data_IF_918820751130
#
_entry.id   IF_918820751130
#
_cell.length_a   1.000
_cell.length_b   1.000
_cell.length_c   1.000
_cell.angle_alpha   90.00
_cell.angle_beta   90.00
_cell.angle_gamma   90.00
#
_symmetry.space_group_name_H-M   'P 1'
#
loop_
_entity.id
_entity.type
_entity.pdbx_description
1 polymer ?
#
# COMPACT_ATOMS: atom_id res chain seq x y z
N UNK A 1 -3.81 5.04 4.92
CA UNK A 1 -3.39 6.21 5.19
C UNK A 1 -2.54 6.74 3.99
N UNK A 2 -1.84 6.08 3.35
CA UNK A 2 -0.74 7.01 2.28
C UNK A 2 -1.71 7.11 0.94
N UNK A 3 -2.46 5.96 0.48
CA UNK A 3 -3.55 6.16 -0.10
C UNK A 3 -4.42 7.28 -0.19
N UNK A 4 -4.72 7.20 0.77
CA UNK A 4 -5.92 8.02 1.70
C UNK A 4 -5.45 9.74 1.30
N UNK A 5 -4.15 9.75 1.80
CA UNK A 5 -3.72 11.02 1.31
C UNK A 5 -3.19 11.38 0.26
N UNK A 6 -3.07 10.50 -0.71
CA UNK A 6 -2.86 10.74 -1.97
C UNK A 6 -4.26 11.55 -2.83
N UNK A 7 -5.30 10.69 -2.22
CA UNK A 7 -7.04 10.99 -2.98
C UNK A 7 -7.15 12.25 -2.15
N UNK A 8 -7.00 12.50 -0.99
CA UNK A 8 -7.33 13.98 -0.16
C UNK A 8 -6.51 14.68 -0.90
N UNK A 9 -5.33 14.96 -1.24
CA UNK A 9 -4.57 15.73 -2.01
C UNK A 9 -5.34 15.64 -3.11
N UNK A 10 -6.05 15.40 -3.89
CA UNK A 10 -7.09 15.57 -4.84
C UNK A 10 -8.16 16.35 -4.92
N UNK A 11 -8.64 16.26 -3.80
CA UNK A 11 -10.07 16.38 -3.22
C UNK A 11 -10.91 15.55 -3.04
N UNK A 12 -10.84 14.30 -3.38
CA UNK A 12 -11.21 12.84 -3.29
C UNK A 12 -11.41 12.35 -1.90
N UNK A 13 -12.84 12.00 -1.95
CA UNK A 13 -12.32 11.11 -0.40
C UNK A 13 -13.05 9.87 -0.62
N UNK A 14 -11.76 8.79 0.20
CA UNK A 14 -12.02 7.20 -0.23
C UNK A 14 -13.57 6.65 0.84
N UNK A 15 -14.13 5.95 -0.52
CA UNK A 15 -15.10 5.09 -0.22
C UNK A 15 -15.30 3.94 0.76
N UNK A 16 -14.06 3.35 0.30
CA UNK A 16 -13.51 2.29 0.92
C UNK A 16 -11.91 1.97 0.65
N UNK A 17 -11.52 0.52 0.90
CA UNK A 17 -10.22 0.57 0.81
C UNK A 17 -9.25 0.22 -0.23
N UNK A 18 -10.28 0.12 -1.02
CA UNK A 18 -9.69 -0.45 -2.49
C UNK A 18 -9.34 0.79 -3.28
N UNK A 19 -9.83 1.87 -3.53
CA UNK A 19 -9.49 2.92 -3.82
C UNK A 19 -8.06 3.68 -3.57
N UNK A 20 -7.97 3.97 -1.88
CA UNK A 20 -6.47 4.15 -1.58
C UNK A 20 -5.48 3.19 -2.45
N UNK A 21 -5.58 1.81 -2.39
CA UNK A 21 -4.73 1.09 -2.80
C UNK A 21 -4.31 0.92 -4.49
N UNK A 22 -5.37 1.61 -5.39
CA UNK A 22 -5.44 1.59 -6.55
C UNK A 22 -4.75 3.10 -6.57
N UNK A 23 -4.82 3.91 -5.87
CA UNK A 23 -4.51 5.19 -6.39
C UNK A 23 -3.02 5.28 -5.81
N UNK A 24 -2.42 4.37 -4.82
CA UNK A 24 -0.77 4.20 -4.49
C UNK A 24 -0.34 3.09 -5.49
N UNK A 25 -0.91 2.65 -5.98
CA UNK A 25 -0.10 1.66 -7.22
C UNK A 25 -0.26 2.47 -8.15
N UNK A 26 -0.75 3.81 -8.97
CA UNK A 26 -0.64 4.36 -10.01
C UNK A 26 0.87 5.31 -10.20
N UNK A 27 1.36 5.61 -8.83
CA UNK A 27 2.98 5.67 -8.38
C UNK A 27 3.90 5.25 -9.05
N UNK A 28 4.34 5.93 -10.11
CA UNK A 28 5.75 5.37 -10.70
C UNK A 28 7.00 5.39 -9.49
N UNK A 29 7.26 4.34 -8.98
CA UNK A 29 7.76 3.70 -7.98
C UNK A 29 9.13 2.47 -8.51
N UNK A 30 10.24 2.91 -8.36
CA UNK A 30 11.45 1.38 -8.59
C UNK A 30 11.66 0.63 -7.46
N UNK A 31 11.18 -0.64 -7.41
CA UNK A 31 11.44 -1.47 -6.26
C UNK A 31 11.75 -2.58 -6.48
N UNK A 32 12.49 -3.16 -5.47
CA UNK A 32 13.78 -4.04 -5.80
C UNK A 32 12.44 -5.34 -6.22
N UNK A 33 11.22 -5.70 -5.59
CA UNK A 33 9.87 -6.02 -5.56
C UNK A 33 8.66 -5.39 -6.16
N UNK A 34 7.79 -6.26 -6.84
CA UNK A 34 6.56 -5.42 -7.89
C UNK A 34 5.87 -4.79 -6.48
N UNK A 35 5.58 -3.73 -7.04
CA UNK A 35 4.25 -2.54 -5.75
C UNK A 35 3.33 -3.37 -5.96
N UNK A 36 2.92 -4.19 -6.69
CA UNK A 36 1.06 -4.71 -6.63
C UNK A 36 1.04 -5.80 -5.88
N UNK A 37 2.17 -6.30 -5.31
CA UNK A 37 2.03 -7.24 -3.98
C UNK A 37 1.51 -6.42 -2.54
N UNK A 38 1.56 -4.96 -2.58
CA UNK A 38 0.89 -4.74 -1.24
C UNK A 38 -0.62 -4.37 -1.33
N UNK A 39 -1.40 -5.26 -2.37
CA UNK A 39 -2.76 -5.37 -2.46
C UNK A 39 -2.96 -6.46 -1.69
N UNK A 40 -2.03 -7.44 -2.12
CA UNK A 40 -1.89 -8.79 -1.14
C UNK A 40 -1.97 -8.77 0.61
N UNK A 41 -1.03 -7.58 0.71
CA UNK A 41 -1.08 -7.29 2.03
C UNK A 41 -2.42 -6.92 2.88
N UNK A 42 -3.44 -6.11 1.65
CA UNK A 42 -4.79 -6.02 1.93
C UNK A 42 -5.74 -6.68 2.10
N UNK A 43 -5.52 -8.05 1.04
CA UNK A 43 -5.91 -9.18 1.06
C UNK A 43 -5.48 -9.85 2.43
N UNK A 44 -3.95 -10.03 2.81
CA UNK A 44 -4.24 -11.13 4.10
C UNK A 44 -4.58 -10.31 5.13
N UNK A 45 -4.62 -8.64 5.38
CA UNK A 45 -5.46 -8.52 6.47
C UNK A 45 -6.71 -8.61 6.32
N UNK A 46 -7.51 -8.64 5.56
CA UNK A 46 -8.98 -9.46 5.07
C UNK A 46 -8.95 -10.48 5.83
N UNK A 47 -8.47 -11.33 5.21
CA UNK A 47 -8.76 -12.85 5.67
C UNK A 47 -8.13 -13.20 7.32
N UNK A 48 -7.57 -12.33 7.84
CA UNK A 48 -7.20 -12.49 9.33
C UNK A 48 -7.89 -11.89 10.40
N UNK A 49 -8.71 -10.82 9.30
CA UNK A 49 -9.73 -10.04 10.55
C UNK A 49 -11.01 -10.75 10.52
N UNK A 50 -11.55 -11.60 9.13
CA UNK A 50 -12.77 -12.07 8.79
C UNK A 50 -12.76 -13.35 8.64
N UNK A 51 -12.10 -14.25 8.06
CA UNK A 51 -12.02 -15.68 8.07
C UNK A 51 -11.20 -16.47 9.24
N UNK A 52 -10.85 -15.31 9.95
CA UNK A 52 -10.25 -16.45 11.24
C UNK A 52 -8.27 -16.98 10.51
N UNK A 53 -8.23 -16.72 9.57
CA UNK A 53 -6.64 -16.89 9.15
C UNK A 53 -5.58 -16.67 9.97
N UNK A 54 -4.45 -17.67 10.02
CA UNK A 54 -3.94 -17.29 10.71
C UNK A 54 -2.15 -17.36 9.81
N UNK A 55 -2.17 -16.72 9.68
CA UNK A 55 -0.35 -16.90 9.03
C UNK A 55 1.06 -17.35 9.24
N UNK A 56 1.81 -18.43 8.74
CA UNK A 56 2.64 -19.05 9.10
C UNK A 56 3.72 -18.49 8.73
N UNK A 57 4.70 -18.93 9.95
CA UNK A 57 6.53 -18.17 9.84
C UNK A 57 6.85 -17.62 8.55
N UNK A 58 6.59 -18.55 7.74
CA UNK A 58 7.23 -18.10 6.29
C UNK A 58 6.37 -17.25 5.24
N UNK A 59 4.76 -16.29 6.01
CA UNK A 59 4.42 -15.64 4.92
C UNK A 59 4.41 -14.14 5.77
N UNK A 60 5.08 -14.27 7.12
CA UNK A 60 5.48 -13.31 8.32
C UNK A 60 6.69 -12.86 7.67
N UNK A 61 7.38 -13.52 7.26
CA UNK A 61 8.85 -12.96 6.60
C UNK A 61 8.74 -12.66 5.32
N UNK A 62 7.67 -13.19 4.27
CA UNK A 62 7.47 -12.52 2.78
C UNK A 62 7.17 -11.33 2.78
N UNK A 63 5.64 -11.33 3.75
CA UNK A 63 5.40 -9.98 4.51
C UNK A 63 6.45 -8.69 4.69
N UNK A 64 7.28 -9.11 5.90
CA UNK A 64 8.46 -8.50 6.33
C UNK A 64 9.01 -7.96 5.14
N UNK A 65 9.67 -8.60 4.42
CA UNK A 65 11.14 -8.49 3.33
C UNK A 65 9.87 -7.63 2.24
N UNK A 66 9.03 -7.65 1.78
CA UNK A 66 8.16 -6.53 1.35
C UNK A 66 8.00 -5.02 1.21
N UNK A 67 7.51 -5.01 2.85
CA UNK A 67 8.02 -3.90 3.67
C UNK A 67 9.09 -3.49 3.45
N UNK A 68 9.77 -3.80 3.64
CA UNK A 68 11.28 -3.29 3.99
C UNK A 68 11.70 -2.61 2.61
N UNK A 69 11.10 -4.19 1.16
CA UNK A 69 11.70 -3.30 0.14
C UNK A 69 10.56 -2.03 -0.81
N UNK A 70 9.83 -2.09 -0.44
CA UNK A 70 8.40 -1.13 -0.82
C UNK A 70 7.64 -0.01 -0.02
N UNK A 71 8.00 0.05 1.24
CA UNK A 71 7.50 0.82 1.69
C UNK A 71 7.77 2.35 2.02
N UNK A 72 9.16 2.26 2.02
CA UNK A 72 9.93 3.53 1.79
C UNK A 72 9.94 4.41 0.33
N UNK A 73 10.28 3.52 -0.52
CA UNK A 73 10.21 3.82 -1.89
C UNK A 73 8.70 4.60 -2.63
N UNK A 74 8.15 4.05 -1.53
CA UNK A 74 6.16 4.83 -1.90
C UNK A 74 5.76 5.80 -1.12
N UNK A 75 6.44 5.58 0.15
CA UNK A 75 6.62 6.86 1.16
C UNK A 75 7.32 8.01 0.25
N UNK A 76 8.02 8.05 0.08
CA UNK A 76 8.95 9.11 -0.82
C UNK A 76 8.45 9.20 -2.14
N UNK A 77 7.85 8.82 -2.97
CA UNK A 77 6.96 8.91 -4.22
C UNK A 77 5.70 9.33 -3.72
N UNK A 78 5.05 9.02 -2.68
CA UNK A 78 3.51 10.01 -2.64
C UNK A 78 4.04 11.28 -1.88
N UNK A 79 4.99 11.38 -1.18
CA UNK A 79 5.37 12.34 -0.56
C UNK A 79 5.34 13.51 -1.65
N UNK A 80 6.63 13.50 -2.61
CA UNK A 80 6.61 13.88 -3.74
C UNK A 80 5.70 14.44 -4.31
N UNK A 81 4.83 13.29 -4.86
CA UNK A 81 3.39 13.84 -5.44
C UNK A 81 2.76 14.46 -5.02
N UNK A 82 2.72 14.66 -3.00
CA UNK A 82 1.58 15.39 -2.74
C UNK A 82 2.17 16.84 -2.63
N UNK A 83 3.56 16.97 -2.58
CA UNK A 83 3.72 18.36 -2.21
C UNK A 83 3.98 19.34 -3.73
N UNK A 84 4.23 18.61 -4.65
CA UNK A 84 3.82 18.65 -6.39
C UNK A 84 2.64 19.74 -6.81
N UNK A 85 2.00 19.73 -5.54
CA UNK A 85 0.37 19.65 -6.00
C UNK A 85 0.16 20.98 -4.92
N UNK A 86 0.39 21.27 -4.11
CA UNK A 86 0.99 22.56 -3.13
C UNK A 86 1.59 23.92 -4.24
#
# INVERSE_FOLDING_TARGET
MLGDALLVAKGIEAADHIEPIKELLKLKVVTKRPINLIDNLRQLRHNINYYGYSPNLLELEDVRSLAETCFEPLLKAATEEINSKE
#
